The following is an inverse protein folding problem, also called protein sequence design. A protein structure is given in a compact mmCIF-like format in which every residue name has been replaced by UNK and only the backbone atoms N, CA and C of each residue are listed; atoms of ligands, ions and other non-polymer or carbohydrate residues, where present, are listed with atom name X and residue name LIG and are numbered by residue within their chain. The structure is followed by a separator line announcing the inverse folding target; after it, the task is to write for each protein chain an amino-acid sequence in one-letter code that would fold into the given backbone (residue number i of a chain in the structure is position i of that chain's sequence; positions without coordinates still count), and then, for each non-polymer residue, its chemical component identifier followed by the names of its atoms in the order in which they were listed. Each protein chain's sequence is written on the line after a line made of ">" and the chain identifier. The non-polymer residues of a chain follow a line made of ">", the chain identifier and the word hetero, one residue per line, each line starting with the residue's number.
data_IF_520247057179
#
_entry.id   IF_520247057179
#
_cell.length_a   1.000
_cell.length_b   1.000
_cell.length_c   1.000
_cell.angle_alpha   90.00
_cell.angle_beta   90.00
_cell.angle_gamma   90.00
#
_symmetry.space_group_name_H-M   'P 1'
#
loop_
_entity.id
_entity.type
_entity.pdbx_description
1 polymer ?
#
# COMPACT_ATOMS: atom_id res chain seq x y z
N UNK A 1 -6.80 39.60 32.03
CA UNK A 1 -7.31 38.72 32.18
C UNK A 1 -5.78 37.32 31.27
N UNK A 2 -5.10 36.81 32.08
CA UNK A 2 -4.11 35.32 31.70
C UNK A 2 -4.80 34.67 31.25
N UNK A 3 -4.72 34.09 29.73
CA UNK A 3 -4.76 32.90 28.89
C UNK A 3 -3.93 31.70 29.69
N UNK A 4 -4.22 30.88 30.38
CA UNK A 4 -3.45 30.00 30.90
C UNK A 4 -3.61 28.94 29.66
N UNK A 5 -2.37 28.78 29.35
CA UNK A 5 -2.78 27.63 28.28
C UNK A 5 -2.25 26.01 28.84
N UNK A 6 -2.80 25.77 28.72
CA UNK A 6 -3.07 24.81 29.44
C UNK A 6 -2.22 23.26 28.77
N UNK A 7 -0.72 22.50 29.28
CA UNK A 7 0.04 21.77 28.55
C UNK A 7 -1.13 20.48 27.99
N UNK A 8 -0.15 20.42 26.43
CA UNK A 8 -1.38 19.50 26.12
C UNK A 8 -0.29 18.01 26.05
N UNK A 9 -1.61 17.51 26.73
CA UNK A 9 -1.25 16.11 27.55
C UNK A 9 -0.83 15.40 26.52
N UNK A 10 0.50 14.71 26.90
CA UNK A 10 1.37 13.77 25.52
C UNK A 10 0.58 12.80 25.82
N UNK A 11 -0.47 12.10 25.05
CA UNK A 11 -0.65 11.24 24.75
C UNK A 11 0.08 9.79 24.69
N UNK A 12 -0.16 8.87 25.41
CA UNK A 12 1.11 7.61 25.43
C UNK A 12 1.23 7.22 24.49
N UNK A 13 2.56 7.37 24.55
CA UNK A 13 3.64 6.91 23.12
C UNK A 13 3.68 5.08 23.22
N UNK A 14 2.35 4.25 23.06
CA UNK A 14 2.71 2.41 23.00
C UNK A 14 2.10 2.45 21.35
N UNK A 15 2.83 2.24 21.00
CA UNK A 15 2.94 1.21 19.03
C UNK A 15 1.90 0.28 19.44
N UNK A 16 1.68 -0.58 20.93
CA UNK A 16 1.25 -1.65 20.66
C UNK A 16 -0.63 -1.34 19.75
N UNK A 17 -0.79 -0.37 19.03
CA UNK A 17 -2.09 0.16 18.57
C UNK A 17 -2.09 0.70 16.91
N UNK A 18 -1.01 0.44 16.47
CA UNK A 18 -0.84 1.21 15.24
C UNK A 18 -1.65 0.22 14.42
N UNK A 19 -2.88 0.87 13.32
CA UNK A 19 -3.72 0.31 12.87
C UNK A 19 -3.31 0.09 11.28
N UNK A 20 -3.55 -1.19 10.89
CA UNK A 20 -3.05 -0.72 9.29
C UNK A 20 -3.71 0.60 8.35
N UNK A 21 -4.98 1.22 9.02
CA UNK A 21 -5.74 2.48 8.24
C UNK A 21 -4.89 3.44 8.86
N UNK A 22 -3.90 3.70 10.17
CA UNK A 22 -3.30 4.62 10.23
C UNK A 22 -1.70 4.47 9.25
N UNK A 23 -1.45 3.34 9.39
CA UNK A 23 -0.12 2.53 9.12
C UNK A 23 -0.58 3.55 7.25
N UNK A 24 -1.49 3.41 7.02
CA UNK A 24 -1.56 3.93 5.33
C UNK A 24 -1.83 4.93 4.97
N UNK A 25 -2.02 5.52 6.18
CA UNK A 25 -2.12 7.33 6.18
C UNK A 25 -0.88 7.85 6.50
N UNK A 26 0.32 7.07 6.88
CA UNK A 26 1.70 7.40 7.38
C UNK A 26 2.36 8.08 6.07
N UNK A 27 2.82 8.98 6.33
CA UNK A 27 4.04 9.74 5.11
C UNK A 27 5.79 8.79 5.90
N UNK A 28 6.26 9.05 4.55
CA UNK A 28 7.20 7.90 4.94
C UNK A 28 8.75 9.11 4.28
N UNK A 29 9.53 8.62 3.99
CA UNK A 29 10.78 9.51 4.05
C UNK A 29 11.89 8.22 3.75
N UNK A 30 13.13 8.33 2.88
CA UNK A 30 14.09 7.10 3.11
C UNK A 30 15.50 8.26 4.20
N UNK A 31 16.24 7.27 4.85
CA UNK A 31 16.72 7.81 5.93
C UNK A 31 18.19 8.30 4.82
N UNK A 32 18.95 8.88 4.16
CA UNK A 32 19.67 9.38 3.54
C UNK A 32 19.26 10.83 3.06
N UNK A 33 18.36 11.28 3.45
CA UNK A 33 17.82 12.53 3.24
C UNK A 33 18.04 12.93 5.06
N UNK A 34 19.39 13.82 5.11
CA UNK A 34 20.00 14.51 6.15
C UNK A 34 18.47 15.91 6.02
N UNK A 35 17.63 16.02 7.38
CA UNK A 35 16.50 16.62 7.60
C UNK A 35 16.96 18.25 7.24
N UNK A 36 16.97 19.07 5.70
CA UNK A 36 17.12 20.23 5.90
C UNK A 36 16.27 20.52 7.28
N UNK A 37 17.34 21.79 7.80
CA UNK A 37 17.06 22.16 9.38
C UNK A 37 15.57 22.76 8.89
N UNK A 38 14.78 22.64 9.82
CA UNK A 38 13.41 23.07 9.82
C UNK A 38 13.43 24.34 9.41
N UNK A 39 12.87 24.42 7.81
CA UNK A 39 12.97 25.98 7.63
C UNK A 39 11.94 26.70 8.14
N UNK A 40 12.43 27.95 8.95
CA UNK A 40 11.51 28.50 9.98
C UNK A 40 10.12 28.91 9.55
N UNK A 41 9.28 28.01 10.07
CA UNK A 41 8.15 28.39 9.06
C UNK A 41 7.94 29.57 9.71
N UNK A 42 7.22 30.65 9.27
CA UNK A 42 7.29 32.25 8.99
C UNK A 42 6.04 32.38 9.91
N UNK A 43 5.81 33.35 10.79
CA UNK A 43 4.91 33.04 12.15
C UNK A 43 3.23 33.35 11.19
N UNK A 44 3.32 33.84 10.36
CA UNK A 44 2.04 33.94 9.49
C UNK A 44 1.43 32.65 9.16
N UNK A 45 2.25 31.89 8.79
CA UNK A 45 2.02 30.29 8.28
C UNK A 45 1.14 29.59 9.47
N UNK A 46 2.52 29.69 10.62
CA UNK A 46 1.90 29.35 12.00
C UNK A 46 0.50 29.32 12.25
N UNK A 47 0.48 30.56 12.42
CA UNK A 47 -1.08 31.05 12.28
C UNK A 47 -2.24 30.64 11.85
N UNK A 48 -2.12 30.63 10.58
CA UNK A 48 -3.16 29.82 9.30
C UNK A 48 -3.25 28.53 9.92
N UNK A 49 -2.30 27.41 10.26
CA UNK A 49 -2.06 26.27 10.54
C UNK A 49 -2.94 26.19 12.11
N UNK A 50 -2.53 26.86 12.87
CA UNK A 50 -3.03 27.05 14.41
C UNK A 50 -4.98 27.14 13.97
N UNK A 51 -4.91 28.28 13.49
CA UNK A 51 -6.23 28.97 13.42
C UNK A 51 -7.02 27.41 12.85
N UNK A 52 -6.66 26.87 11.44
CA UNK A 52 -7.63 25.46 11.27
C UNK A 52 -7.76 24.55 11.88
N UNK A 53 -6.16 24.47 13.03
CA UNK A 53 -6.50 23.54 14.00
C UNK A 53 -7.49 23.31 15.05
N UNK A 54 -7.91 24.63 15.68
CA UNK A 54 -8.99 25.64 16.34
C UNK A 54 -10.22 25.05 15.61
N UNK A 55 -10.16 25.86 14.25
CA UNK A 55 -11.34 25.66 13.75
C UNK A 55 -12.16 23.73 13.83
N UNK A 56 -10.91 23.22 13.25
CA UNK A 56 -11.30 21.92 13.16
C UNK A 56 -11.55 21.10 14.64
N UNK A 57 -11.02 21.49 15.51
CA UNK A 57 -10.92 21.08 17.07
C UNK A 57 -12.38 21.38 17.30
N UNK A 58 -12.32 22.91 17.28
CA UNK A 58 -14.00 23.39 17.95
C UNK A 58 -15.29 22.81 16.94
N UNK A 59 -15.33 22.66 15.78
CA UNK A 59 -16.27 21.78 15.40
C UNK A 59 -16.50 20.44 15.26
N UNK A 60 -15.93 19.58 16.07
CA UNK A 60 -15.68 18.41 16.76
C UNK A 60 -15.88 18.03 18.02
N UNK A 61 -16.01 19.06 18.66
CA UNK A 61 -15.79 19.48 20.12
C UNK A 61 -18.07 18.89 20.45
N UNK A 62 -17.98 18.02 21.30
CA UNK A 62 -19.62 17.71 21.40
C UNK A 62 -19.93 19.05 22.60
N UNK A 63 -19.70 19.91 23.03
CA UNK A 63 -20.21 20.90 23.84
C UNK A 63 -19.84 22.24 22.97
N UNK A 64 -19.94 22.23 21.57
CA UNK A 64 -20.33 23.11 20.72
C UNK A 64 -21.66 23.63 20.35
N UNK A 65 -21.79 24.37 19.89
CA UNK A 65 -23.48 25.25 20.04
C UNK A 65 -23.70 25.08 18.33
N UNK A 66 -23.58 23.92 17.95
CA UNK A 66 -23.65 23.09 16.55
C UNK A 66 -24.64 22.46 16.61
N UNK A 67 -25.76 22.68 15.94
CA UNK A 67 -26.95 22.79 15.67
C UNK A 67 -27.61 20.97 16.02
N UNK A 68 -28.61 20.93 16.74
CA UNK A 68 -28.91 19.76 17.26
C UNK A 68 -29.42 19.03 16.19
N UNK A 69 -29.65 19.38 15.19
CA UNK A 69 -30.74 19.49 14.11
C UNK A 69 -29.60 18.87 12.99
N UNK A 70 -28.40 18.64 12.94
CA UNK A 70 -26.92 19.14 12.02
C UNK A 70 -25.93 18.03 12.92
N UNK A 71 -26.19 16.92 11.65
CA UNK A 71 -25.14 15.67 12.34
C UNK A 71 -24.05 16.16 12.21
N UNK A 72 -22.82 16.18 12.59
CA UNK A 72 -21.32 16.43 12.74
C UNK A 72 -21.05 15.13 11.61
N UNK A 73 -21.46 14.74 10.46
CA UNK A 73 -20.86 14.06 9.65
C UNK A 73 -19.95 14.95 8.81
N UNK A 74 -18.85 14.03 7.98
CA UNK A 74 -17.74 14.99 7.30
C UNK A 74 -18.28 16.08 6.19
N UNK A 75 -19.46 14.95 5.44
CA UNK A 75 -20.04 16.36 4.38
C UNK A 75 -20.59 17.57 5.34
N UNK A 76 -21.33 18.03 6.52
CA UNK A 76 -21.44 19.00 7.07
C UNK A 76 -20.37 20.02 7.89
N UNK A 77 -19.41 19.52 7.76
CA UNK A 77 -18.28 20.00 8.05
C UNK A 77 -17.47 20.66 7.25
N UNK A 78 -17.56 19.84 5.86
CA UNK A 78 -16.59 19.94 4.84
C UNK A 78 -16.85 21.60 4.35
N UNK A 79 -17.83 22.48 4.18
CA UNK A 79 -17.68 24.09 4.23
C UNK A 79 -17.06 24.56 4.88
N UNK A 80 -17.25 24.48 6.46
CA UNK A 80 -16.46 25.23 6.99
C UNK A 80 -15.09 24.76 7.54
N UNK A 81 -14.31 24.00 6.91
CA UNK A 81 -13.04 23.17 6.98
C UNK A 81 -12.36 23.94 5.49
N UNK A 82 -13.31 23.71 4.06
CA UNK A 82 -12.86 24.48 3.19
C UNK A 82 -12.35 25.56 3.66
N UNK A 83 -13.16 27.03 3.81
CA UNK A 83 -12.71 28.36 3.61
C UNK A 83 -11.31 28.28 3.80
N UNK A 84 -11.23 27.53 5.44
CA UNK A 84 -10.00 27.76 6.26
C UNK A 84 -8.67 27.36 5.45
N UNK A 85 -9.30 26.34 4.67
CA UNK A 85 -8.61 25.09 4.55
C UNK A 85 -7.67 26.30 2.73
N UNK A 86 -8.47 26.53 2.18
CA UNK A 86 -8.22 28.11 1.09
C UNK A 86 -7.44 28.82 1.82
N UNK A 87 -7.51 29.51 2.30
CA UNK A 87 -6.77 30.38 3.60
C UNK A 87 -5.60 29.68 3.83
N UNK A 88 -5.78 28.53 4.09
CA UNK A 88 -4.12 28.24 4.62
C UNK A 88 -3.14 27.94 3.32
N UNK A 89 -4.28 27.28 2.10
CA UNK A 89 -3.24 27.26 0.74
C UNK A 89 -2.78 28.50 0.24
N UNK A 90 -3.85 29.53 0.36
CA UNK A 90 -2.83 31.19 -0.26
C UNK A 90 -1.66 31.39 0.80
N UNK A 91 -1.80 30.95 2.11
CA UNK A 91 -0.66 31.56 2.76
C UNK A 91 0.55 30.77 2.27
N UNK A 92 0.36 29.44 2.30
CA UNK A 92 1.39 28.68 2.31
C UNK A 92 1.95 29.45 0.36
N UNK A 93 1.14 29.26 -0.72
CA UNK A 93 1.29 29.53 -2.27
C UNK A 93 2.06 31.16 -2.13
N UNK A 94 1.78 32.06 -0.79
CA UNK A 94 2.66 33.56 -0.82
C UNK A 94 3.63 33.36 -0.35
N UNK A 95 4.16 32.19 0.69
CA UNK A 95 5.46 31.94 1.52
C UNK A 95 6.03 31.22 0.16
N UNK A 96 5.80 30.58 -0.59
CA UNK A 96 6.87 30.10 -1.89
C UNK A 96 6.73 30.68 -2.88
N UNK A 97 6.25 32.06 -2.75
CA UNK A 97 6.69 33.02 -3.63
C UNK A 97 7.42 34.07 -3.27
N UNK A 98 7.60 34.20 -2.01
CA UNK A 98 8.53 34.77 -1.07
C UNK A 98 9.85 33.99 -0.75
N UNK A 99 9.82 32.80 -0.81
CA UNK A 99 11.39 32.12 -0.75
C UNK A 99 11.88 32.66 -1.53
N UNK A 100 13.52 32.74 -1.91
CA UNK A 100 13.90 33.42 -2.92
C UNK A 100 14.57 32.16 -3.76
N UNK A 101 13.54 32.28 -4.88
CA UNK A 101 14.23 31.19 -5.92
C UNK A 101 15.41 31.11 -6.20
N UNK A 102 15.82 29.66 -5.81
CA UNK A 102 17.03 29.14 -6.36
C UNK A 102 16.66 29.05 -7.76
N UNK A 103 16.44 29.83 -8.36
CA UNK A 103 16.35 29.80 -9.82
C UNK A 103 17.69 29.64 -10.66
N UNK A 104 18.78 29.22 -10.27
CA UNK A 104 20.01 28.47 -10.93
C UNK A 104 19.05 27.33 -12.17
N UNK A 105 19.05 28.17 -13.08
CA UNK A 105 18.60 27.32 -14.65
C UNK A 105 19.38 26.07 -14.86
N UNK A 106 18.60 25.08 -15.23
CA UNK A 106 19.00 23.63 -15.96
C UNK A 106 20.64 23.74 -16.15
N UNK A 107 21.62 23.01 -15.05
CA UNK A 107 22.21 22.34 -15.26
C UNK A 107 22.19 20.67 -14.18
N UNK A 108 21.75 19.66 -14.81
CA UNK A 108 22.09 18.21 -14.89
C UNK A 108 22.55 17.86 -13.70
N UNK A 109 22.67 18.69 -12.55
CA UNK A 109 22.82 18.27 -10.70
C UNK A 109 22.03 17.24 -10.50
N UNK A 110 22.86 16.38 -9.94
CA UNK A 110 21.40 15.40 -9.38
C UNK A 110 21.24 15.82 -7.93
N UNK A 111 19.41 15.29 -7.69
CA UNK A 111 19.22 16.11 -7.02
C UNK A 111 19.87 16.12 -5.24
N UNK A 112 20.45 17.13 -4.81
CA UNK A 112 20.62 16.98 -3.54
C UNK A 112 20.30 16.04 -2.74
N UNK A 113 20.93 14.94 -2.22
CA UNK A 113 19.95 14.25 -1.05
C UNK A 113 19.46 14.44 0.41
N UNK A 114 19.33 15.81 0.35
CA UNK A 114 18.41 16.82 0.91
C UNK A 114 16.93 16.81 1.05
N UNK A 115 16.86 16.41 -0.41
CA UNK A 115 15.15 16.56 -1.10
C UNK A 115 14.33 15.41 -1.55
N UNK A 116 14.29 14.22 -0.46
CA UNK A 116 13.57 13.16 -0.66
C UNK A 116 11.86 13.38 -0.23
N UNK A 117 11.24 13.37 -1.34
CA UNK A 117 10.09 14.07 -1.05
C UNK A 117 9.42 12.80 -0.44
N UNK A 118 8.58 13.08 0.06
CA UNK A 118 7.58 12.83 1.03
C UNK A 118 6.59 12.34 0.39
N UNK A 119 6.27 10.66 0.35
CA UNK A 119 5.13 9.58 -0.10
C UNK A 119 4.69 9.35 1.14
N UNK A 120 3.43 8.79 1.08
CA UNK A 120 2.39 7.99 1.63
C UNK A 120 3.01 6.41 1.49
N UNK A 121 2.31 6.18 1.77
CA UNK A 121 2.04 4.49 2.13
C UNK A 121 1.58 3.85 1.50
N UNK A 122 0.61 4.28 1.23
CA UNK A 122 -0.38 3.83 0.34
C UNK A 122 0.21 4.01 -1.36
N UNK A 123 0.87 5.04 -1.44
CA UNK A 123 1.64 5.29 -2.92
C UNK A 123 2.75 4.40 -3.68
N UNK A 124 3.19 4.35 -2.07
CA UNK A 124 5.07 3.28 -2.36
C UNK A 124 3.68 1.69 -2.53
N UNK A 125 2.71 1.23 -1.66
CA UNK A 125 2.43 0.26 -1.67
C UNK A 125 1.64 0.30 -3.18
N UNK A 126 0.91 0.91 -3.79
CA UNK A 126 0.37 0.90 -5.45
C UNK A 126 2.21 1.36 -6.00
N UNK A 127 3.12 1.45 -5.85
CA UNK A 127 4.06 1.51 -6.65
C UNK A 127 5.09 0.18 -6.78
N UNK A 128 4.69 -0.60 -5.59
CA UNK A 128 5.60 -1.49 -5.84
C UNK A 128 4.70 -2.89 -6.23
N UNK A 129 3.27 -2.77 -5.70
CA UNK A 129 2.25 -3.74 -6.80
C UNK A 129 2.40 -3.96 -8.09
N UNK A 130 2.31 -1.86 -8.53
CA UNK A 130 2.61 -2.24 -9.92
C UNK A 130 3.52 -2.69 -10.78
N UNK A 131 4.61 -2.52 -10.32
CA UNK A 131 6.17 -3.24 -10.46
C UNK A 131 6.11 -4.92 -10.03
N UNK A 132 5.46 -5.04 -9.46
CA UNK A 132 5.24 -6.88 -9.47
C UNK A 132 4.29 -7.30 -10.72
N UNK A 133 3.29 -6.43 -10.77
CA UNK A 133 1.97 -6.65 -11.83
C UNK A 133 2.80 -6.07 -12.99
N UNK A 134 3.19 -5.20 -13.51
CA UNK A 134 3.93 -5.03 -15.20
C UNK A 134 5.24 -6.13 -15.39
N UNK A 135 5.77 -6.71 -14.58
CA UNK A 135 6.81 -8.13 -15.02
C UNK A 135 6.19 -8.63 -15.75
N UNK A 136 5.17 -9.71 -15.75
CA UNK A 136 5.04 -10.89 -16.79
C UNK A 136 3.34 -10.71 -15.96
N UNK A 137 2.62 -11.23 -17.18
CA UNK A 137 1.29 -11.53 -17.15
C UNK A 137 0.62 -12.41 -16.09
N UNK A 138 1.48 -13.50 -15.57
CA UNK A 138 1.22 -14.66 -14.86
C UNK A 138 1.34 -13.96 -13.45
N UNK A 139 2.45 -12.76 -12.80
CA UNK A 139 2.56 -12.31 -11.91
C UNK A 139 0.88 -11.79 -11.77
N UNK A 140 0.69 -10.98 -12.61
CA UNK A 140 -0.87 -9.74 -12.58
C UNK A 140 -1.86 -11.10 -12.27
N UNK A 141 -2.07 -12.40 -12.76
CA UNK A 141 -3.56 -13.09 -12.86
C UNK A 141 -2.97 -13.83 -11.36
N UNK A 142 -1.79 -14.25 -11.18
CA UNK A 142 -1.79 -14.11 -9.57
C UNK A 142 -2.16 -13.14 -8.76
N UNK A 143 -1.41 -12.16 -8.60
CA UNK A 143 -1.85 -11.05 -8.00
C UNK A 143 -3.73 -11.15 -7.71
N UNK A 144 -4.36 -11.06 -8.84
CA UNK A 144 -5.64 -11.30 -9.00
C UNK A 144 -6.25 -12.80 -8.14
N UNK A 145 -5.73 -13.46 -8.74
CA UNK A 145 -5.94 -14.91 -7.98
C UNK A 145 -6.31 -15.94 -9.14
N UNK A 146 -5.48 -16.81 -9.08
CA UNK A 146 -5.81 -18.07 -10.12
C UNK A 146 -6.65 -18.87 -9.54
N UNK A 147 -7.09 -20.21 -10.81
CA UNK A 147 -7.50 -21.39 -10.43
C UNK A 147 -5.78 -21.81 -10.98
N UNK A 148 -5.63 -22.65 -10.10
CA UNK A 148 -4.12 -23.17 -9.85
C UNK A 148 -4.55 -25.15 -9.07
N UNK A 149 -4.27 -26.56 -9.13
CA UNK A 149 -3.63 -27.47 -9.05
C UNK A 149 -2.68 -27.02 -7.50
N UNK A 150 -3.10 -27.34 -6.39
CA UNK A 150 -2.12 -27.06 -5.88
C UNK A 150 -1.95 -28.07 -4.43
N UNK A 151 -1.07 -28.29 -4.59
CA UNK A 151 -0.57 -29.69 -3.16
C UNK A 151 0.60 -29.28 -2.22
N UNK A 152 -0.39 -29.15 -1.28
CA UNK A 152 0.15 -29.06 0.33
C UNK A 152 0.72 -30.21 0.61
N UNK A 153 2.33 -30.53 0.95
CA UNK A 153 2.44 -31.85 1.25
C UNK A 153 2.42 -32.17 3.47
N UNK A 154 1.68 -33.37 3.59
CA UNK A 154 2.05 -35.06 3.16
C UNK A 154 0.01 -34.86 2.21
N UNK A 155 -0.57 -33.72 1.30
CA UNK A 155 -1.90 -33.67 1.55
C UNK A 155 -2.03 -33.92 -0.48
N UNK A 156 -2.97 -34.49 -0.97
CA UNK A 156 -3.53 -34.59 -2.27
C UNK A 156 -3.20 -33.55 -2.90
N UNK A 157 -2.92 -33.62 -4.46
CA UNK A 157 -3.39 -32.41 -5.21
C UNK A 157 -4.84 -31.95 -4.98
N UNK A 158 -5.19 -30.52 -5.14
CA UNK A 158 -6.40 -30.01 -4.83
C UNK A 158 -6.86 -28.87 -5.75
N UNK A 159 -8.01 -28.74 -6.79
CA UNK A 159 -7.95 -27.67 -7.23
C UNK A 159 -8.08 -26.36 -6.94
N UNK A 160 -7.77 -25.48 -6.51
CA UNK A 160 -7.92 -23.88 -5.89
C UNK A 160 -7.92 -22.83 -6.03
N UNK A 161 -8.09 -21.94 -6.12
CA UNK A 161 -8.03 -20.29 -6.04
C UNK A 161 -6.93 -20.17 -5.32
N UNK A 162 -5.88 -19.85 -5.67
CA UNK A 162 -4.19 -19.15 -4.98
C UNK A 162 -4.24 -17.90 -5.15
N UNK A 163 -3.94 -16.90 -4.37
CA UNK A 163 -3.11 -15.65 -5.50
C UNK A 163 -1.95 -15.25 -4.03
N UNK A 164 -1.13 -14.26 -5.14
CA UNK A 164 0.00 -14.37 -4.47
C UNK A 164 -0.08 -12.70 -3.54
N UNK A 165 0.59 -12.61 -2.98
CA UNK A 165 0.26 -11.50 -1.63
C UNK A 165 1.59 -10.68 -1.53
N UNK A 166 2.05 -9.42 -1.86
CA UNK A 166 2.88 -8.51 -1.82
C UNK A 166 2.43 -8.43 -0.69
N UNK A 167 3.39 -8.96 0.80
CA UNK A 167 3.21 -8.28 2.02
C UNK A 167 4.51 -7.05 2.73
N UNK A 168 4.37 -6.38 2.72
CA UNK A 168 4.75 -5.47 3.45
C UNK A 168 4.98 -5.59 4.89
N UNK A 169 6.30 -5.69 5.23
CA UNK A 169 6.53 -5.63 6.59
C UNK A 169 6.96 -4.53 7.52
N UNK A 170 6.69 -3.65 7.93
CA UNK A 170 7.04 -2.81 8.64
C UNK A 170 7.14 -2.88 10.32
N UNK A 171 8.16 -2.81 10.80
CA UNK A 171 8.58 -2.83 12.31
C UNK A 171 9.65 -1.55 12.98
N UNK A 172 8.58 -1.83 13.93
CA UNK A 172 8.87 -0.64 14.96
C UNK A 172 9.51 -0.89 15.79
N UNK A 173 10.23 -0.18 17.13
CA UNK A 173 10.88 -0.42 18.16
C UNK A 173 10.24 -1.39 19.27
N UNK A 174 9.02 -1.43 18.80
CA UNK A 174 7.80 -2.40 20.07
C UNK A 174 7.33 -2.87 19.31
N UNK A 175 7.00 -3.04 17.80
CA UNK A 175 5.95 -4.00 17.26
C UNK A 175 6.40 -4.31 15.97
N UNK A 176 5.63 -5.18 15.39
CA UNK A 176 5.90 -5.51 13.80
C UNK A 176 4.43 -5.71 13.40
N UNK A 177 4.17 -5.03 11.90
CA UNK A 177 2.87 -5.31 11.08
C UNK A 177 3.31 -5.67 9.73
N UNK A 178 2.30 -6.14 9.05
CA UNK A 178 2.45 -7.03 7.85
C UNK A 178 1.19 -6.41 6.82
N UNK A 179 1.67 -5.72 6.16
CA UNK A 179 0.50 -4.95 5.43
C UNK A 179 0.44 -5.94 3.50
N UNK A 180 -0.89 -6.65 3.81
CA UNK A 180 -0.97 -6.87 2.04
C UNK A 180 -1.41 -5.79 1.28
N UNK A 181 -0.84 -5.54 0.78
CA UNK A 181 -0.67 -4.47 -0.14
C UNK A 181 -1.33 -4.04 -1.15
N UNK A 182 -2.27 -5.71 -1.73
CA UNK A 182 -3.41 -5.38 -2.81
C UNK A 182 -4.48 -5.15 -1.90
N UNK A 183 -4.52 -5.85 -0.97
CA UNK A 183 -6.45 -5.59 -0.38
C UNK A 183 -5.94 -4.29 0.41
N UNK A 184 -4.44 -3.30 0.94
CA UNK A 184 -4.42 -2.49 1.87
C UNK A 184 -4.93 -2.64 3.16
N UNK A 185 -4.59 -4.24 3.65
CA UNK A 185 -5.54 -4.97 5.17
C UNK A 185 -4.21 -5.58 5.73
N UNK A 186 -4.44 -5.75 7.15
CA UNK A 186 -2.89 -6.43 7.61
C UNK A 186 -3.23 -8.38 7.52
N UNK A 187 -2.04 -8.06 6.67
CA UNK A 187 -1.68 -9.55 6.69
C UNK A 187 -1.49 -10.71 7.92
N UNK A 188 -2.18 -11.63 7.58
CA UNK A 188 -2.43 -13.10 8.26
C UNK A 188 -1.46 -14.19 8.01
N UNK A 189 -0.31 -13.85 8.52
CA UNK A 189 1.03 -14.79 8.37
C UNK A 189 0.50 -16.47 8.67
N UNK A 190 -0.51 -16.68 9.22
CA UNK A 190 -1.22 -18.03 9.39
C UNK A 190 -1.92 -18.76 8.19
N UNK A 191 -2.18 -17.86 7.25
CA UNK A 191 -2.99 -18.05 5.74
C UNK A 191 -1.88 -18.23 5.35
N UNK A 192 -0.62 -18.21 5.35
CA UNK A 192 0.64 -18.24 4.56
C UNK A 192 0.62 -19.82 3.56
N UNK A 193 0.94 -20.23 2.44
CA UNK A 193 0.85 -21.53 2.37
C UNK A 193 3.05 -21.95 2.32
N UNK A 194 2.78 -23.06 2.65
CA UNK A 194 3.89 -23.90 2.75
C UNK A 194 4.78 -23.69 1.67
N UNK A 195 6.38 -23.29 1.68
CA UNK A 195 7.10 -22.89 0.81
C UNK A 195 7.52 -24.69 -0.44
N UNK A 196 7.36 -25.32 0.77
CA UNK A 196 7.53 -27.03 -0.47
C UNK A 196 5.80 -27.01 -0.96
N UNK A 197 4.61 -26.43 -1.02
CA UNK A 197 3.73 -26.47 -1.47
C UNK A 197 4.01 -26.46 -3.08
N UNK A 198 3.84 -27.17 -3.64
CA UNK A 198 3.72 -27.96 -5.39
C UNK A 198 2.38 -26.84 -5.72
N UNK A 199 2.69 -25.98 -6.60
CA UNK A 199 1.65 -25.29 -7.89
C UNK A 199 1.79 -25.28 -9.36
N UNK A 200 0.31 -25.78 -9.49
CA UNK A 200 0.58 -25.74 -11.05
C UNK A 200 -0.66 -24.98 -11.62
N UNK A 201 -0.75 -24.13 -12.44
CA UNK A 201 -1.68 -23.02 -12.94
C UNK A 201 -2.50 -23.90 -13.86
N UNK A 202 -3.87 -23.26 -13.73
CA UNK A 202 -5.06 -24.66 -14.39
C UNK A 202 -4.99 -24.33 -15.85
N UNK A 203 -4.95 -23.27 -16.08
CA UNK A 203 -4.73 -22.17 -17.69
C UNK A 203 -3.46 -22.64 -18.54
N UNK A 204 -2.64 -23.34 -18.34
CA UNK A 204 -1.68 -23.78 -18.83
C UNK A 204 -1.72 -25.18 -18.88
N UNK A 205 -1.11 -25.98 -20.61
CA UNK A 205 -1.51 -27.12 -20.64
C UNK A 205 -0.87 -27.72 -19.50
N UNK A 206 -1.39 -29.18 -19.57
CA UNK A 206 -1.09 -30.17 -18.19
C UNK A 206 0.73 -30.83 -18.58
N UNK A 207 1.09 -29.89 -19.65
CA UNK A 207 3.16 -30.79 -19.99
C UNK A 207 3.59 -30.24 -19.26
N UNK A 208 3.26 -28.66 -18.50
CA UNK A 208 4.00 -28.45 -17.30
C UNK A 208 4.19 -28.29 -16.40
N UNK A 209 5.18 -29.07 -15.56
CA UNK A 209 4.84 -30.17 -14.39
C UNK A 209 4.87 -29.04 -12.96
N UNK A 210 4.17 -29.47 -12.15
CA UNK A 210 4.06 -28.45 -10.44
C UNK A 210 5.57 -28.04 -10.19
N UNK A 211 5.39 -26.63 -9.74
CA UNK A 211 6.71 -26.15 -9.14
C UNK A 211 6.54 -25.52 -7.70
N UNK A 212 7.84 -25.78 -7.11
CA UNK A 212 7.51 -25.38 -5.26
C UNK A 212 7.10 -23.85 -5.67
N UNK A 213 6.35 -23.75 -4.30
CA UNK A 213 6.00 -21.88 -4.29
C UNK A 213 7.53 -20.95 -4.29
N UNK A 214 8.53 -21.72 -3.30
CA UNK A 214 9.88 -21.50 -3.19
C UNK A 214 10.60 -20.67 -4.30
N UNK A 215 10.09 -21.52 -5.59
CA UNK A 215 10.61 -21.51 -6.92
C UNK A 215 9.82 -20.68 -7.85
N UNK A 216 8.47 -20.57 -7.87
CA UNK A 216 8.18 -19.60 -8.00
C UNK A 216 7.98 -18.14 -7.49
N UNK A 217 7.95 -18.01 -6.17
CA UNK A 217 8.74 -16.44 -5.42
C UNK A 217 10.21 -16.22 -6.00
N UNK A 218 11.24 -16.81 -6.07
CA UNK A 218 12.68 -16.73 -6.99
C UNK A 218 11.94 -16.37 -8.46
N UNK A 219 11.11 -17.02 -9.09
CA UNK A 219 11.05 -16.27 -9.98
C UNK A 219 10.09 -15.16 -10.35
N UNK A 220 8.92 -15.10 -10.01
CA UNK A 220 8.46 -13.92 -10.04
C UNK A 220 9.35 -12.50 -9.35
N UNK A 221 10.32 -12.81 -8.58
CA UNK A 221 11.27 -11.24 -8.17
C UNK A 221 11.91 -11.26 -9.16
N UNK A 222 12.78 -12.32 -10.06
CA UNK A 222 13.64 -12.22 -10.76
C UNK A 222 13.01 -11.45 -11.94
N UNK A 223 11.81 -11.77 -12.45
CA UNK A 223 11.46 -11.00 -13.53
C UNK A 223 11.09 -9.73 -13.25
N UNK A 224 10.69 -9.55 -12.13
CA UNK A 224 10.09 -8.20 -11.01
C UNK A 224 11.31 -7.30 -11.29
N UNK A 225 12.59 -7.61 -10.78
CA UNK A 225 13.98 -6.81 -10.86
C UNK A 225 14.43 -6.72 -11.86
N UNK A 226 14.08 -8.02 -12.77
CA UNK A 226 14.34 -7.31 -14.72
C UNK A 226 13.91 -5.99 -15.18
N UNK A 227 12.68 -5.50 -14.62
CA UNK A 227 12.39 -4.65 -15.38
C UNK A 227 11.99 -3.69 -14.59
N UNK A 228 12.12 -3.47 -13.11
CA UNK A 228 12.14 -2.05 -12.07
C UNK A 228 13.11 -2.53 -11.17
N UNK A 229 14.24 -3.01 -11.52
CA UNK A 229 15.90 -2.98 -10.75
C UNK A 229 15.50 -2.01 -9.67
N UNK A 230 14.65 -1.13 -9.35
CA UNK A 230 14.70 -0.82 -7.94
C UNK A 230 13.88 -1.30 -6.73
N UNK A 231 13.44 -2.40 -7.50
CA UNK A 231 12.02 -3.25 -6.46
C UNK A 231 13.34 -3.99 -5.71
N UNK A 232 14.38 -4.60 -6.24
CA UNK A 232 15.54 -5.24 -5.55
C UNK A 232 15.80 -4.73 -4.17
N UNK A 233 15.92 -3.48 -3.54
CA UNK A 233 16.02 -3.05 -2.47
C UNK A 233 14.92 -3.47 -1.73
N UNK A 234 14.07 -3.76 -1.51
CA UNK A 234 12.73 -3.89 -0.78
C UNK A 234 13.00 -5.86 -0.36
N UNK A 235 13.84 -6.03 -0.83
CA UNK A 235 14.11 -7.91 -0.70
C UNK A 235 14.43 -8.09 0.46
N UNK A 236 15.55 -6.88 0.44
CA UNK A 236 16.12 -6.26 1.81
C UNK A 236 15.35 -5.69 2.93
N UNK A 237 16.24 -5.39 4.18
CA UNK A 237 15.63 -4.50 5.06
C UNK A 237 15.76 -3.37 5.02
N UNK A 238 14.72 -2.28 4.99
CA UNK A 238 15.08 -0.63 4.42
C UNK A 238 14.82 0.40 5.60
N UNK A 239 16.25 0.73 5.73
CA UNK A 239 15.52 1.95 7.24
C UNK A 239 14.86 2.99 6.50
N UNK A 240 13.85 3.17 7.22
CA UNK A 240 12.88 4.99 6.77
C UNK A 240 12.76 5.06 7.71
N UNK A 241 12.10 6.79 7.71
CA UNK A 241 11.28 7.65 8.85
C UNK A 241 9.82 7.40 8.45
N UNK A 242 9.33 7.56 9.51
CA UNK A 242 7.51 7.36 9.09
C UNK A 242 7.00 8.65 10.22
N UNK A 243 6.16 9.27 9.65
CA UNK A 243 5.40 9.93 10.46
C UNK A 243 3.87 9.65 10.84
N UNK A 244 3.14 9.11 11.68
CA UNK A 244 1.89 8.63 11.91
C UNK A 244 1.09 9.94 12.10
N UNK A 245 -0.23 9.36 11.73
CA UNK A 245 -1.42 10.38 12.70
C UNK A 245 -0.96 11.03 13.95
N UNK A 246 -0.62 11.70 14.38
CA UNK A 246 -0.82 12.07 15.97
C UNK A 246 0.76 11.51 16.71
N UNK A 247 1.82 11.12 15.74
CA UNK A 247 3.16 11.05 16.23
C UNK A 247 4.00 11.80 15.78
N UNK A 248 5.50 11.56 15.71
CA UNK A 248 6.64 12.40 15.89
C UNK A 248 7.10 11.45 14.43
N UNK A 249 8.22 12.00 13.89
CA UNK A 249 8.85 11.25 13.33
C UNK A 249 9.58 10.04 13.96
N UNK A 250 9.43 8.52 13.45
CA UNK A 250 9.98 7.49 14.25
C UNK A 250 10.55 6.81 13.01
N UNK A 251 12.06 6.20 13.30
CA UNK A 251 12.78 5.08 12.57
C UNK A 251 12.15 4.18 12.30
N UNK A 252 12.30 3.15 11.25
CA UNK A 252 11.09 2.13 10.69
C UNK A 252 12.13 1.45 10.07
N UNK A 253 12.02 -0.06 9.69
CA UNK A 253 12.32 -0.65 8.93
C UNK A 253 11.24 -1.14 8.06
N UNK A 254 11.82 -1.42 6.80
CA UNK A 254 10.66 -1.97 6.28
C UNK A 254 10.98 -3.27 5.49
N UNK A 255 9.98 -4.37 5.03
CA UNK A 255 10.44 -5.51 3.68
C UNK A 255 9.58 -5.77 3.56
N UNK A 256 9.76 -5.89 1.64
CA UNK A 256 8.76 -6.82 0.69
C UNK A 256 9.16 -7.79 0.96
N UNK A 257 8.14 -8.73 1.26
CA UNK A 257 8.22 -9.83 0.81
C UNK A 257 7.09 -10.60 -0.20
N UNK A 258 6.93 -11.96 -1.17
CA UNK A 258 6.27 -12.02 -1.66
C UNK A 258 5.49 -13.77 -0.92
N UNK A 259 3.83 -13.67 -0.80
CA UNK A 259 3.35 -14.60 -0.06
C UNK A 259 2.05 -15.20 -1.23
N UNK A 260 1.97 -16.44 -0.70
CA UNK A 260 0.80 -17.41 -1.59
C UNK A 260 -0.22 -17.52 -0.21
N UNK A 261 -1.27 -16.99 -0.82
CA UNK A 261 -2.58 -17.96 0.09
C UNK A 261 -3.36 -18.53 -0.94
N UNK A 262 -4.33 -19.02 -0.35
CA UNK A 262 -5.85 -20.03 -0.35
C UNK A 262 -6.58 -18.51 -0.63
N UNK A 263 -7.57 -18.26 -2.21
CA UNK A 263 -9.07 -17.65 -1.52
C UNK A 263 -9.73 -18.39 -1.43
N UNK A 264 -10.74 -18.40 -0.25
CA UNK A 264 -11.82 -19.04 0.40
C UNK A 264 -12.57 -18.43 -0.33
N UNK A 265 -13.02 -17.97 -0.97
CA UNK A 265 -14.29 -17.04 -1.30
C UNK A 265 -14.40 -17.22 -3.26
N UNK A 266 -13.47 -18.23 -3.53
CA UNK A 266 -14.04 -18.46 -5.10
C UNK A 266 -15.67 -19.92 -3.99
N UNK A 267 -16.63 -18.99 -4.04
CA UNK A 267 -18.32 -19.83 -4.52
C UNK A 267 -18.17 -20.95 -5.45
N UNK A 268 -17.58 -22.71 -4.98
CA UNK A 268 -17.94 -23.52 -5.87
C UNK A 268 -16.99 -23.37 -7.21
N UNK A 269 -15.70 -23.90 -7.45
CA UNK A 269 -14.88 -23.96 -8.76
C UNK A 269 -15.99 -24.97 -9.58
N UNK A 270 -16.93 -26.01 -9.03
CA UNK A 270 -17.88 -25.90 -9.91
C UNK A 270 -18.26 -25.42 -10.81
N UNK A 271 -18.98 -23.99 -10.64
CA UNK A 271 -19.27 -22.88 -11.18
C UNK A 271 -18.44 -22.44 -12.23
N UNK A 272 -17.53 -22.47 -12.58
CA UNK A 272 -16.33 -22.11 -13.32
C UNK A 272 -16.19 -23.23 -14.16
N UNK A 273 -16.11 -24.48 -13.63
CA UNK A 273 -16.05 -24.95 -14.61
C UNK A 273 -17.34 -25.66 -15.77
N UNK A 274 -18.36 -24.91 -14.69
CA UNK A 274 -19.68 -25.55 -16.16
C UNK A 274 -19.72 -24.57 -17.66
N UNK A 275 -18.91 -23.50 -17.71
CA UNK A 275 -18.84 -22.70 -18.71
C UNK A 275 -17.69 -22.88 -19.68
N UNK A 276 -16.97 -23.96 -19.09
CA UNK A 276 -16.19 -23.96 -20.56
C UNK A 276 -17.16 -24.72 -21.74
N UNK A 277 -17.18 -23.96 -22.60
CA UNK A 277 -17.87 -25.13 -23.86
C UNK A 277 -16.96 -26.28 -24.13
N UNK A 278 -18.39 -27.43 -23.74
CA UNK A 278 -17.97 -28.78 -24.33
C UNK A 278 -17.81 -29.10 -25.93
N UNK A 279 -16.10 -28.56 -26.23
CA UNK A 279 -15.59 -29.04 -27.54
C UNK A 279 -15.63 -30.40 -27.79
N UNK A 280 -16.78 -31.36 -27.56
CA UNK A 280 -16.74 -32.60 -27.45
C UNK A 280 -17.86 -32.88 -28.76
N UNK A 281 -17.85 -32.16 -29.24
CA UNK A 281 -18.83 -33.08 -30.38
C UNK A 281 -19.15 -32.46 -32.05
N UNK A 282 -18.28 -31.62 -32.44
CA UNK A 282 -18.10 -31.78 -33.77
C UNK A 282 -17.75 -32.68 -34.70
N UNK A 283 -18.67 -33.61 -34.92
CA UNK A 283 -18.89 -34.84 -35.50
C UNK A 283 -17.99 -35.02 -37.23
N UNK A 284 -16.39 -35.06 -37.34
CA UNK A 284 -16.17 -35.11 -38.73
C UNK A 284 -17.19 -36.50 -39.63
N UNK A 285 -18.10 -35.77 -39.79
CA UNK A 285 -18.15 -36.76 -40.74
C UNK A 285 -17.73 -37.48 -41.54
N UNK A 286 -17.34 -38.94 -42.13
CA UNK A 286 -16.38 -39.04 -43.08
C UNK A 286 -16.99 -38.31 -44.57
N UNK A 287 -16.02 -38.09 -45.57
CA UNK A 287 -16.67 -37.67 -46.87
C UNK A 287 -16.35 -39.38 -47.60
N UNK A 288 -17.71 -39.84 -47.72
CA UNK A 288 -18.06 -40.48 -48.91
C UNK A 288 -17.90 -39.75 -50.11
N UNK A 289 -17.05 -39.69 -51.26
CA UNK A 289 -17.31 -39.66 -52.43
C UNK A 289 -17.09 -40.89 -53.32
N UNK A 290 -18.41 -41.21 -54.17
CA UNK A 290 -18.53 -41.83 -55.24
C UNK A 290 -17.76 -41.02 -56.20
N UNK A 291 -16.78 -41.57 -57.17
CA UNK A 291 -16.85 -41.75 -58.52
C UNK A 291 -16.05 -42.92 -58.58
#
# INVERSE_FOLDING_TARGET
>A
MQLTVQPISMLPSSAASVTASQLLQGVFRRENTQLPAPAQIPPFVQQAIVKLVNIVQTLCASDNDWPQDLPQTPENLVPYVSEETEELLDTLHQWQSVLPLHSSLQTAQQPSPADSPLELISDLGTHLVGSLAASTPETMGLLEGLAANLQIFPGAVQPQGVRLVPVLTVIFDDGQYELDLVTQTAFDSSSALPNDSLLQLSDRSSLIPPVSLACWREKLWAKAIAITPEIQQWQQEQTLQILLPGRTWEPIQCTLSLQFVILTRYGSLAALTENLPNLSSTGMQPLEMAI
#
